data_IF_770960761202
#
_entry.id   IF_770960761202
#
_cell.length_a   1.000
_cell.length_b   1.000
_cell.length_c   1.000
_cell.angle_alpha   90.00
_cell.angle_beta   90.00
_cell.angle_gamma   90.00
#
_symmetry.space_group_name_H-M   'P 1'
#
loop_
_entity.id
_entity.type
_entity.pdbx_description
1 polymer ?
#
# COMPACT_ATOMS: atom_id res chain seq x y z
N UNK A 1 3.02 -13.89 25.51
CA UNK A 1 2.51 -13.21 24.24
C UNK A 1 2.34 -14.33 23.36
N UNK A 2 0.82 -15.22 23.29
CA UNK A 2 1.22 -16.03 21.67
C UNK A 2 1.97 -15.33 20.51
N UNK A 3 2.36 -16.45 19.82
CA UNK A 3 3.14 -15.39 18.80
C UNK A 3 2.41 -14.85 17.58
N UNK A 4 2.31 -13.65 17.51
CA UNK A 4 1.41 -12.61 17.22
C UNK A 4 1.66 -13.15 15.49
N UNK A 5 0.45 -12.90 14.63
CA UNK A 5 0.88 -12.80 12.71
C UNK A 5 1.54 -11.91 12.49
N UNK A 6 2.96 -11.89 11.83
CA UNK A 6 3.82 -11.11 11.17
C UNK A 6 3.30 -11.01 10.05
N UNK A 7 3.48 -9.58 9.06
CA UNK A 7 3.64 -9.56 7.32
C UNK A 7 4.90 -8.82 7.50
N UNK A 8 4.98 -9.13 5.95
CA UNK A 8 5.41 -8.56 5.00
C UNK A 8 5.01 -8.06 3.70
N UNK A 9 5.25 -6.69 3.10
CA UNK A 9 5.23 -6.33 1.73
C UNK A 9 6.10 -5.99 1.04
N UNK A 10 6.57 -6.50 -0.08
CA UNK A 10 7.51 -5.57 -0.60
C UNK A 10 7.64 -5.52 -2.38
N UNK A 11 8.32 -4.93 -2.72
CA UNK A 11 8.16 -4.76 -4.47
C UNK A 11 9.74 -5.01 -4.81
N UNK A 12 9.82 -5.59 -5.94
CA UNK A 12 11.19 -5.89 -6.54
C UNK A 12 10.91 -5.36 -7.90
N UNK A 13 11.76 -4.83 -8.80
CA UNK A 13 11.88 -4.33 -10.06
C UNK A 13 12.25 -5.44 -10.75
N UNK A 14 10.82 -6.23 -11.50
CA UNK A 14 11.46 -7.32 -12.29
C UNK A 14 12.08 -6.72 -13.59
N UNK A 15 13.11 -7.45 -14.02
CA UNK A 15 13.66 -7.02 -15.02
C UNK A 15 13.64 -7.24 -16.38
N UNK A 16 12.10 -6.86 -16.67
CA UNK A 16 11.45 -6.73 -18.01
C UNK A 16 11.96 -5.56 -18.95
N UNK A 17 12.55 -5.62 -19.56
CA UNK A 17 12.54 -4.22 -20.96
C UNK A 17 11.83 -2.58 -20.06
N UNK A 18 12.94 -2.26 -19.88
CA UNK A 18 13.10 -0.33 -19.79
C UNK A 18 11.74 -0.26 -19.43
N UNK A 19 10.84 -0.34 -18.44
CA UNK A 19 10.00 -0.13 -17.68
C UNK A 19 10.17 -0.60 -15.92
N UNK A 20 10.03 0.72 -15.08
CA UNK A 20 10.23 0.04 -13.57
C UNK A 20 9.10 -0.21 -13.21
N UNK A 21 8.09 -2.03 -13.73
CA UNK A 21 7.77 -2.46 -13.26
C UNK A 21 7.89 -3.20 -12.25
N UNK A 22 7.13 -3.17 -10.49
CA UNK A 22 7.62 -4.18 -9.18
C UNK A 22 6.07 -4.59 -9.00
N UNK A 23 6.04 -5.83 -9.16
CA UNK A 23 4.75 -6.55 -8.55
C UNK A 23 4.55 -6.20 -6.97
N UNK A 24 3.59 -5.77 -6.65
CA UNK A 24 3.16 -5.87 -4.90
C UNK A 24 3.41 -7.39 -4.50
N UNK A 25 4.23 -7.84 -3.02
CA UNK A 25 3.74 -9.26 -3.22
C UNK A 25 3.70 -8.94 -1.32
N UNK A 26 2.75 -9.67 -0.66
CA UNK A 26 2.51 -9.85 0.58
C UNK A 26 2.53 -11.08 1.13
N UNK A 27 3.23 -11.26 2.12
CA UNK A 27 3.95 -12.76 2.56
C UNK A 27 3.39 -12.09 4.53
N UNK A 28 2.73 -13.44 5.05
CA UNK A 28 2.66 -13.50 6.22
C UNK A 28 3.44 -14.93 7.22
N UNK A 29 3.23 -14.89 8.69
CA UNK A 29 4.46 -15.73 9.21
C UNK A 29 3.24 -15.94 11.02
N UNK A 30 3.45 -17.04 11.32
CA UNK A 30 2.58 -17.62 12.40
C UNK A 30 3.76 -17.78 13.27
N UNK A 31 4.97 -18.14 13.19
CA UNK A 31 5.60 -18.24 14.09
C UNK A 31 7.56 -17.20 14.33
N UNK A 32 7.24 -16.23 13.88
CA UNK A 32 7.87 -15.00 14.47
C UNK A 32 8.83 -14.80 13.37
N UNK A 33 8.48 -14.74 12.12
CA UNK A 33 9.54 -14.88 10.88
C UNK A 33 10.31 -15.94 10.37
N UNK A 34 10.38 -17.32 11.40
CA UNK A 34 11.31 -18.38 10.64
C UNK A 34 10.64 -18.65 9.58
N UNK A 35 9.04 -19.10 9.02
CA UNK A 35 9.27 -19.43 7.93
C UNK A 35 7.77 -18.81 7.76
N UNK A 36 7.27 -18.61 6.26
CA UNK A 36 6.87 -17.62 5.82
C UNK A 36 5.64 -18.20 4.37
N UNK A 37 4.71 -17.96 4.38
CA UNK A 37 3.82 -18.41 3.59
C UNK A 37 3.73 -18.51 2.29
N UNK A 38 3.15 -18.67 1.10
CA UNK A 38 3.19 -18.33 -0.36
C UNK A 38 2.96 -16.66 -0.61
N UNK A 39 3.47 -16.06 -1.00
CA UNK A 39 3.27 -14.68 -0.98
C UNK A 39 1.74 -14.22 -2.14
N UNK A 40 0.67 -13.61 -1.54
CA UNK A 40 -0.25 -13.60 -2.43
C UNK A 40 0.71 -12.04 -3.15
N UNK A 41 0.05 -12.43 -4.28
CA UNK A 41 0.66 -10.96 -5.70
C UNK A 41 -0.32 -10.37 -5.97
N UNK A 42 0.15 -9.12 -6.24
CA UNK A 42 -0.97 -7.88 -6.77
C UNK A 42 -0.16 -7.15 -7.81
N UNK A 43 -0.68 -7.03 -9.04
CA UNK A 43 -0.09 -6.96 -10.53
C UNK A 43 -0.52 -5.38 -10.13
N UNK A 44 0.51 -4.29 -9.71
CA UNK A 44 0.38 -3.20 -9.54
C UNK A 44 1.85 -2.30 -9.75
N UNK A 45 1.92 -1.48 -10.71
CA UNK A 45 3.36 -0.80 -10.62
C UNK A 45 3.32 0.18 -9.42
N UNK A 46 3.55 -0.92 -8.53
CA UNK A 46 4.38 0.14 -7.11
C UNK A 46 5.60 0.69 -6.85
N UNK A 47 5.12 2.00 -5.62
CA UNK A 47 6.31 2.51 -5.36
C UNK A 47 6.30 1.70 -4.19
N UNK A 48 7.31 2.06 -2.95
CA UNK A 48 7.83 1.10 -1.89
C UNK A 48 6.45 0.91 -1.19
N UNK A 49 6.00 0.03 -0.71
CA UNK A 49 4.99 -0.39 0.24
C UNK A 49 5.10 0.24 1.56
N UNK A 50 3.66 0.86 1.86
CA UNK A 50 4.19 0.82 3.54
C UNK A 50 2.94 -0.46 4.18
N UNK A 51 2.76 -0.95 5.36
CA UNK A 51 1.94 -1.22 5.50
C UNK A 51 1.84 -1.74 7.08
N UNK A 52 0.66 -1.60 7.60
CA UNK A 52 0.10 -1.59 9.31
C UNK A 52 -1.20 -3.14 9.37
N UNK A 53 -1.15 -3.07 10.31
CA UNK A 53 -2.40 -4.63 10.54
C UNK A 53 -3.16 -3.91 12.04
N UNK A 54 -4.45 -4.39 11.64
CA UNK A 54 -5.71 -4.04 12.04
C UNK A 54 -5.80 -4.74 13.67
N UNK A 55 -6.42 -4.75 14.60
CA UNK A 55 -6.66 -5.51 15.84
C UNK A 55 -7.45 -6.89 15.29
N UNK A 56 -8.35 -6.93 14.43
CA UNK A 56 -8.65 -7.85 13.36
C UNK A 56 -7.80 -9.32 12.92
N UNK A 57 -6.56 -8.56 12.64
CA UNK A 57 -5.25 -9.41 11.97
C UNK A 57 -5.58 -9.29 10.50
N UNK A 58 -5.87 -8.26 9.92
CA UNK A 58 -6.30 -7.67 8.65
C UNK A 58 -4.55 -7.45 8.10
N UNK A 59 -4.15 -7.18 7.40
CA UNK A 59 -2.83 -6.29 6.84
C UNK A 59 -3.51 -5.12 5.77
N UNK A 60 -3.08 -3.82 5.91
CA UNK A 60 -3.59 -2.41 5.38
C UNK A 60 -2.18 -2.63 4.59
N UNK A 61 -2.17 -1.94 2.93
CA UNK A 61 -1.06 -1.86 2.54
C UNK A 61 -0.77 -0.23 1.68
N UNK A 62 -0.50 0.25 1.85
CA UNK A 62 0.10 1.48 1.38
C UNK A 62 0.80 1.21 0.44
N UNK A 63 0.42 1.66 -1.38
CA UNK A 63 1.43 1.55 -2.28
C UNK A 63 0.70 2.89 -3.20
N UNK A 64 1.47 3.38 -4.35
CA UNK A 64 1.43 4.03 -5.46
C UNK A 64 0.42 2.73 -6.90
N UNK A 65 -0.37 2.85 -7.22
CA UNK A 65 -0.92 2.11 -8.36
C UNK A 65 -0.77 3.21 -9.81
N UNK A 66 -0.10 2.07 -10.49
CA UNK A 66 0.24 2.43 -11.46
C UNK A 66 1.66 3.76 -11.97
N UNK A 67 2.47 3.36 -12.66
CA UNK A 67 4.02 3.80 -13.55
C UNK A 67 4.09 5.41 -13.50
N UNK A 68 4.89 6.02 -13.31
CA UNK A 68 5.46 7.50 -13.27
C UNK A 68 4.91 7.61 -14.98
N UNK A 69 5.04 6.89 -15.85
CA UNK A 69 4.86 6.77 -17.27
C UNK A 69 3.33 7.28 -17.62
N UNK A 70 2.29 6.70 -16.51
CA UNK A 70 0.69 6.25 -16.56
C UNK A 70 0.44 7.84 -16.75
N UNK A 71 -0.82 7.92 -17.11
CA UNK A 71 -1.09 9.83 -17.14
C UNK A 71 -1.68 10.13 -15.93
N UNK A 72 -2.32 9.07 -14.87
CA UNK A 72 -2.59 9.35 -13.53
C UNK A 72 -2.33 8.22 -12.37
N UNK A 73 -0.91 8.35 -11.79
CA UNK A 73 -0.43 7.17 -10.96
C UNK A 73 -1.43 7.66 -9.54
N UNK A 74 -2.11 6.70 -8.92
CA UNK A 74 -2.78 6.63 -7.36
C UNK A 74 -2.41 6.57 -6.02
N UNK A 75 -2.59 6.47 -5.32
CA UNK A 75 -2.02 6.61 -3.92
C UNK A 75 -3.30 5.53 -3.26
N UNK A 76 -3.18 4.54 -3.10
CA UNK A 76 -4.31 3.04 -2.90
C UNK A 76 -3.51 2.42 -2.13
N UNK A 77 -4.71 1.97 -0.65
CA UNK A 77 -5.18 1.16 0.37
C UNK A 77 -5.44 -0.26 -0.36
N UNK A 78 -4.52 -1.33 0.08
CA UNK A 78 -5.39 -2.61 0.03
C UNK A 78 -4.99 -3.37 1.31
N UNK A 79 -6.29 -3.65 1.41
CA UNK A 79 -6.81 -4.65 2.98
C UNK A 79 -6.84 -6.05 2.42
N UNK A 80 -5.46 -6.78 2.88
CA UNK A 80 -6.03 -8.16 3.02
C UNK A 80 -6.16 -9.30 4.71
N UNK A 81 -6.76 -10.06 4.71
CA UNK A 81 -7.21 -10.94 5.65
C UNK A 81 -6.57 -12.08 5.99
N UNK A 82 -5.69 -12.72 5.11
CA UNK A 82 -4.85 -13.52 4.48
C UNK A 82 -5.19 -14.72 4.22
N UNK A 83 -6.67 -14.86 3.45
CA UNK A 83 -7.25 -15.15 2.39
C UNK A 83 -8.32 -15.10 1.68
N UNK A 84 -8.16 -15.36 0.86
CA UNK A 84 -9.19 -14.95 -0.25
C UNK A 84 -8.75 -13.84 -1.29
N UNK A 85 -9.43 -13.12 -1.91
CA UNK A 85 -8.75 -11.77 -2.91
C UNK A 85 -9.05 -10.74 -2.10
N UNK A 86 -7.60 -9.64 -2.04
CA UNK A 86 -7.53 -8.21 -1.47
C UNK A 86 -8.40 -7.35 -1.66
N UNK A 87 -8.62 -6.55 -1.00
CA UNK A 87 -9.73 -5.67 -1.16
C UNK A 87 -8.95 -4.23 -1.44
N UNK A 88 -9.05 -3.53 -2.48
CA UNK A 88 -8.40 -2.36 -3.11
C UNK A 88 -9.33 -1.33 -2.42
N UNK A 89 -9.05 -0.72 -1.84
CA UNK A 89 -9.35 0.88 -1.40
C UNK A 89 -9.24 2.06 -2.19
N UNK A 90 -9.22 2.63 -2.71
CA UNK A 90 -8.61 4.00 -3.84
C UNK A 90 -8.71 5.10 -2.86
N UNK A 91 -7.97 5.72 -1.88
CA UNK A 91 -7.56 6.99 -1.48
C UNK A 91 -8.43 7.99 -2.32
N UNK A 92 -9.07 8.90 -1.74
CA UNK A 92 -9.56 9.96 -2.68
C UNK A 92 -8.72 9.79 -3.82
N UNK A 93 -9.58 9.97 -5.13
CA UNK A 93 -8.51 9.79 -6.31
C UNK A 93 -8.02 10.82 -7.03
N UNK A 94 -6.93 11.31 -6.28
CA UNK A 94 -6.51 12.27 -6.78
C UNK A 94 -5.24 11.94 -7.93
N UNK A 95 -5.53 12.30 -9.09
CA UNK A 95 -4.04 11.72 -10.26
C UNK A 95 -3.01 12.39 -9.47
N UNK A 96 -2.02 11.96 -9.89
CA UNK A 96 -0.36 12.18 -9.79
C UNK A 96 -0.55 12.03 -7.94
N UNK A 97 -1.12 11.00 -7.28
CA UNK A 97 -0.61 10.82 -5.66
C UNK A 97 0.34 9.62 -5.71
N UNK A 98 1.40 10.31 -4.53
CA UNK A 98 2.51 8.69 -4.11
C UNK A 98 2.76 8.82 -2.59
N UNK A 99 3.65 7.77 -2.88
CA UNK A 99 4.25 7.64 -1.32
C UNK A 99 3.16 7.69 -0.26
N UNK A 100 1.93 6.61 -0.22
CA UNK A 100 1.24 6.55 1.07
C UNK A 100 2.02 5.74 2.10
N UNK A 101 2.25 6.36 3.48
CA UNK A 101 2.23 5.96 4.78
C UNK A 101 1.10 6.18 5.26
N UNK A 102 1.39 4.55 6.12
CA UNK A 102 -0.10 4.00 6.78
C UNK A 102 0.09 4.10 8.44
N UNK A 103 -1.19 4.71 9.22
CA UNK A 103 -0.66 4.46 10.64
C UNK A 103 -2.27 3.85 10.66
N UNK A 104 -2.10 3.64 12.01
CA UNK A 104 -3.76 2.98 12.38
C UNK A 104 -3.70 3.08 14.08
N UNK A 105 -5.01 3.56 14.49
CA UNK A 105 -5.21 3.21 15.83
C UNK A 105 -6.83 1.87 15.59
N UNK A 106 -7.02 1.88 16.68
CA UNK A 106 -8.45 1.06 17.12
C UNK A 106 -9.36 1.04 16.44
N UNK A 107 -9.65 2.06 15.79
CA UNK A 107 -10.55 2.62 15.33
C UNK A 107 -10.18 2.99 13.29
N UNK A 108 -9.35 3.61 13.05
CA UNK A 108 -9.00 4.19 12.12
C UNK A 108 -8.25 3.89 11.78
N UNK A 109 -8.39 3.81 10.45
CA UNK A 109 -6.56 4.20 9.31
C UNK A 109 -6.29 5.47 9.08
N UNK A 110 -5.16 6.19 9.39
CA UNK A 110 -4.80 7.03 8.51
C UNK A 110 -3.70 7.03 7.20
N UNK A 111 -4.12 7.86 6.20
CA UNK A 111 -3.61 6.82 5.11
C UNK A 111 -2.70 9.16 4.87
N UNK A 112 -1.07 9.16 4.91
CA UNK A 112 -0.43 10.21 4.27
C UNK A 112 -0.20 10.01 3.04
N UNK A 113 -0.28 11.12 2.39
CA UNK A 113 0.31 10.88 1.02
C UNK A 113 0.94 12.51 0.45
N UNK A 114 1.62 12.12 -0.72
CA UNK A 114 1.70 13.24 -1.70
C UNK A 114 1.23 13.53 -3.06
N UNK A 115 0.74 14.52 -3.42
CA UNK A 115 -0.22 15.00 -4.83
C UNK A 115 0.94 15.86 -5.63
N UNK A 116 1.00 15.26 -6.77
CA UNK A 116 2.18 16.24 -7.78
C UNK A 116 1.50 16.96 -8.54
N UNK A 117 1.62 18.08 -8.88
CA UNK A 117 0.91 18.83 -10.27
C UNK A 117 2.08 18.77 -11.30
N UNK A 118 1.66 17.49 -12.12
CA UNK A 118 2.40 17.54 -13.92
C UNK A 118 2.30 18.76 -14.50
N UNK A 119 1.62 19.86 -14.20
CA UNK A 119 1.60 20.97 -15.38
C UNK A 119 2.83 22.01 -15.01
N UNK A 120 3.61 21.88 -13.89
CA UNK A 120 4.76 22.97 -13.15
C UNK A 120 5.86 22.08 -12.16
N UNK A 121 6.20 20.79 -12.85
CA UNK A 121 7.30 20.05 -13.33
C UNK A 121 8.43 20.64 -12.38
N UNK A 122 8.42 20.20 -11.19
CA UNK A 122 9.85 19.85 -9.83
C UNK A 122 10.08 21.04 -9.43
N UNK A 123 8.58 21.98 -8.79
CA UNK A 123 8.89 22.85 -7.83
C UNK A 123 8.11 21.64 -6.69
N UNK A 124 9.01 21.35 -5.80
CA UNK A 124 8.98 20.55 -4.23
C UNK A 124 8.13 21.10 -3.60
N UNK A 125 8.24 22.67 -3.41
CA UNK A 125 7.15 23.75 -2.66
C UNK A 125 6.00 23.70 -3.01
N UNK A 126 5.42 23.36 -4.51
CA UNK A 126 3.99 22.88 -4.39
C UNK A 126 3.19 21.85 -4.34
N UNK A 127 4.54 20.44 -4.04
CA UNK A 127 3.75 19.03 -3.56
C UNK A 127 2.43 19.46 -2.13
N UNK A 128 1.15 19.66 -2.81
CA UNK A 128 0.21 19.02 -1.93
C UNK A 128 0.40 17.76 -1.10
N UNK A 129 0.66 17.93 0.64
CA UNK A 129 0.59 16.44 1.02
C UNK A 129 -0.83 16.52 1.86
N UNK A 130 -1.10 14.82 1.99
CA UNK A 130 -2.64 14.75 1.86
C UNK A 130 -2.81 14.08 3.25
N UNK A 131 -3.73 14.07 4.03
CA UNK A 131 -3.96 13.46 5.36
C UNK A 131 -5.23 13.08 5.31
N UNK A 132 -5.59 11.75 5.13
CA UNK A 132 -6.86 11.07 5.34
C UNK A 132 -7.05 9.89 6.00
N UNK A 133 -8.46 10.14 6.88
CA UNK A 133 -8.56 9.16 7.94
C UNK A 133 -9.53 8.46 7.93
N UNK A 134 -9.36 6.97 7.84
CA UNK A 134 -11.13 6.37 7.37
C UNK A 134 -11.35 5.19 8.65
N UNK A 135 -12.81 4.72 8.67
CA UNK A 135 -12.90 3.95 10.01
C UNK A 135 -12.61 2.50 8.88
N UNK A 136 -12.42 2.11 10.13
CA UNK A 136 -12.09 0.46 9.44
C UNK A 136 -13.30 0.10 10.10
N UNK A 137 -13.55 -0.73 8.62
CA UNK A 137 -15.04 -1.34 8.67
C UNK A 137 -14.65 -2.94 9.29
N UNK A 138 -14.99 -3.45 10.47
CA UNK A 138 -15.02 -5.02 10.40
C UNK A 138 -16.33 -5.38 10.42
N UNK A 139 -15.70 -6.39 9.06
CA UNK A 139 -16.67 -7.43 8.70
C UNK A 139 -16.87 -8.34 9.96
N UNK A 140 -17.83 -8.91 10.98
CA UNK A 140 -18.28 -9.85 12.05
C UNK A 140 -18.32 -10.60 11.08
#
# INVERSE_FOLDING_TARGET
MPAGIWWAAWSFAERETDSFSSALEVSWSDDGGRTWGEAYKVAAEVGPPNAVTDRCGAVHVGFKDGGFAEATPAAVVMRWTGSGEAVRDTLPGEPYAFHPVLAIDDEYLYAFYTVFDPARRHDLRQDSNRLVRRRIERVR
#
